data_IF_789772095555
#
_entry.id   IF_789772095555
#
_cell.length_a   1.000
_cell.length_b   1.000
_cell.length_c   1.000
_cell.angle_alpha   90.00
_cell.angle_beta   90.00
_cell.angle_gamma   90.00
#
_symmetry.space_group_name_H-M   'P 1'
#
loop_
_entity.id
_entity.type
_entity.pdbx_description
1 polymer ?
#
# COMPACT_ATOMS: atom_id res chain seq x y z
N UNK A 1 -14.10 -60.48 8.28
CA UNK A 1 -13.04 -58.86 7.90
C UNK A 1 -12.70 -59.12 9.40
N UNK A 2 -10.97 -59.35 8.96
CA UNK A 2 -10.34 -59.66 10.05
C UNK A 2 -10.14 -57.86 10.93
N UNK A 3 -10.32 -57.81 12.08
CA UNK A 3 -10.15 -56.34 13.06
C UNK A 3 -8.54 -55.77 13.21
N UNK A 4 -7.42 -57.01 12.78
CA UNK A 4 -6.51 -56.15 12.52
C UNK A 4 -6.09 -55.32 10.96
N UNK A 5 -7.57 -55.91 9.80
CA UNK A 5 -7.06 -54.91 8.81
C UNK A 5 -7.96 -53.72 9.27
N UNK A 6 -8.35 -53.63 9.89
CA UNK A 6 -9.21 -51.81 10.45
C UNK A 6 -8.20 -51.01 10.77
N UNK A 7 -7.08 -51.89 11.79
CA UNK A 7 -6.13 -50.53 12.14
C UNK A 7 -5.04 -50.21 11.17
N UNK A 8 -5.01 -51.10 10.35
CA UNK A 8 -3.89 -50.82 9.01
C UNK A 8 -4.50 -49.68 8.45
N UNK A 9 -6.01 -49.66 8.18
CA UNK A 9 -6.50 -48.66 7.14
C UNK A 9 -6.29 -47.27 7.71
N UNK A 10 -6.97 -47.45 8.96
CA UNK A 10 -7.07 -45.98 10.22
C UNK A 10 -5.26 -45.57 9.75
N UNK A 11 -4.19 -46.40 9.96
CA UNK A 11 -2.58 -45.45 10.52
C UNK A 11 -2.23 -45.41 8.93
N UNK A 12 -3.31 -45.90 8.15
CA UNK A 12 -2.64 -45.57 7.02
C UNK A 12 -3.21 -44.07 6.15
N UNK A 13 -4.79 -43.78 7.04
CA UNK A 13 -5.25 -42.49 6.75
C UNK A 13 -4.81 -41.39 7.60
N UNK A 14 -3.87 -41.55 9.08
CA UNK A 14 -3.65 -40.99 9.56
C UNK A 14 -1.99 -40.12 9.12
N UNK A 15 -1.58 -41.44 8.42
CA UNK A 15 -0.20 -40.65 7.61
C UNK A 15 -0.27 -39.63 6.35
N UNK A 16 -1.48 -39.53 5.69
CA UNK A 16 -1.85 -38.68 4.89
C UNK A 16 -2.32 -37.05 5.47
N UNK A 17 -2.62 -36.97 6.70
CA UNK A 17 -2.80 -36.45 7.21
C UNK A 17 -1.50 -34.94 7.51
N UNK A 18 -0.17 -35.74 7.59
CA UNK A 18 0.99 -35.23 8.13
C UNK A 18 1.77 -34.59 6.80
N UNK A 19 1.41 -34.81 5.53
CA UNK A 19 2.05 -33.98 4.66
C UNK A 19 1.30 -32.80 4.54
N UNK A 20 1.36 -31.93 5.35
CA UNK A 20 1.03 -30.25 5.70
C UNK A 20 1.52 -30.12 4.08
N UNK A 21 0.50 -29.82 3.20
CA UNK A 21 1.22 -29.07 1.77
C UNK A 21 1.37 -27.31 1.94
N UNK A 22 2.80 -27.29 2.64
CA UNK A 22 2.91 -24.96 2.05
C UNK A 22 2.40 -25.32 1.18
N UNK A 23 1.41 -23.96 1.56
CA UNK A 23 0.36 -23.41 0.50
C UNK A 23 1.71 -22.49 0.30
N UNK A 24 2.39 -22.60 -0.66
CA UNK A 24 3.59 -21.69 -1.09
C UNK A 24 2.49 -20.42 -1.60
N UNK A 25 2.57 -19.28 -0.87
CA UNK A 25 1.77 -18.12 -1.72
C UNK A 25 1.92 -17.81 -3.15
N UNK A 26 1.28 -18.67 -3.80
CA UNK A 26 1.59 -17.99 -5.50
C UNK A 26 1.53 -16.94 -6.14
N UNK A 27 1.99 -16.39 -6.69
CA UNK A 27 2.19 -15.52 -7.80
C UNK A 27 1.56 -15.62 -8.88
N UNK A 28 0.34 -15.43 -9.52
CA UNK A 28 0.06 -15.68 -10.65
C UNK A 28 -0.39 -14.53 -11.86
N UNK A 29 0.43 -14.83 -12.76
CA UNK A 29 0.42 -13.49 -13.63
C UNK A 29 -0.88 -13.81 -14.33
N UNK A 30 -1.93 -12.23 -13.97
CA UNK A 30 -3.26 -12.10 -15.28
C UNK A 30 -3.23 -11.45 -16.21
N UNK A 31 -4.54 -11.26 -17.12
CA UNK A 31 -4.33 -10.98 -18.10
C UNK A 31 -5.82 -10.68 -18.53
N UNK A 32 -6.14 -9.04 -18.48
CA UNK A 32 -8.12 -8.68 -18.72
C UNK A 32 -7.63 -8.20 -20.05
N UNK A 33 -9.05 -7.94 -20.43
CA UNK A 33 -9.25 -6.88 -21.52
C UNK A 33 -9.18 -5.52 -21.06
N UNK A 34 -7.95 -4.55 -22.05
CA UNK A 34 -7.57 -3.50 -21.70
C UNK A 34 -9.20 -2.81 -22.07
N UNK A 35 -9.84 -1.60 -20.93
CA UNK A 35 -11.16 -0.50 -21.21
C UNK A 35 -10.63 0.25 -22.18
N UNK A 36 -9.71 0.46 -22.30
CA UNK A 36 -9.24 1.70 -22.70
C UNK A 36 -7.95 1.47 -24.42
N UNK A 37 -8.90 1.24 -25.20
CA UNK A 37 -7.36 1.19 -26.51
C UNK A 37 -8.24 -0.10 -26.84
N UNK A 38 -8.68 -1.48 -26.16
CA UNK A 38 -9.07 -2.21 -26.88
C UNK A 38 -8.02 -3.44 -27.09
N UNK A 39 -7.00 -3.27 -26.26
CA UNK A 39 -5.60 -4.26 -26.25
C UNK A 39 -6.08 -5.38 -25.09
N UNK A 40 -4.57 -5.67 -24.11
CA UNK A 40 -4.87 -6.28 -23.17
C UNK A 40 -4.00 -5.55 -21.97
N UNK A 41 -4.27 -5.64 -20.63
CA UNK A 41 -3.91 -5.56 -19.55
C UNK A 41 -3.21 -6.19 -18.61
N UNK A 42 -2.09 -6.21 -18.55
CA UNK A 42 -1.53 -7.31 -17.98
C UNK A 42 -1.06 -7.05 -15.87
N UNK A 43 -1.07 -7.85 -15.36
CA UNK A 43 -0.78 -7.50 -13.94
C UNK A 43 -0.89 -9.04 -13.19
N UNK A 44 -0.10 -8.97 -11.63
CA UNK A 44 -0.12 -10.05 -10.74
C UNK A 44 -0.90 -10.15 -9.88
N UNK A 45 -1.35 -11.14 -10.04
CA UNK A 45 -2.21 -11.60 -8.74
C UNK A 45 -1.99 -12.73 -7.66
N UNK A 46 -1.50 -12.01 -5.93
CA UNK A 46 -1.52 -12.36 -5.36
C UNK A 46 -2.38 -13.33 -4.31
N UNK A 47 -2.17 -14.90 -4.67
CA UNK A 47 -3.09 -15.83 -4.24
C UNK A 47 -2.94 -16.16 -2.44
N UNK A 48 -1.88 -15.59 -1.84
CA UNK A 48 -1.52 -15.64 -0.16
C UNK A 48 -0.01 -14.64 -0.06
N UNK A 49 -0.23 -13.86 0.75
CA UNK A 49 0.74 -13.29 1.69
C UNK A 49 0.74 -13.80 2.98
N UNK A 50 2.37 -13.76 2.88
CA UNK A 50 3.17 -14.11 4.36
C UNK A 50 3.94 -13.03 4.69
N UNK A 51 3.08 -12.33 5.75
CA UNK A 51 3.64 -10.91 6.23
C UNK A 51 4.49 -11.62 7.81
N UNK A 52 5.51 -11.39 8.00
CA UNK A 52 6.47 -11.72 9.09
C UNK A 52 6.55 -10.41 9.97
N UNK A 53 6.41 -9.52 9.21
CA UNK A 53 6.73 -7.71 9.76
C UNK A 53 6.14 -7.07 9.06
N UNK A 54 5.74 -6.06 9.58
CA UNK A 54 5.98 -4.61 8.79
C UNK A 54 6.98 -3.15 9.12
N UNK A 55 7.36 -2.79 8.08
CA UNK A 55 7.81 -1.55 8.23
C UNK A 55 6.70 -0.65 8.81
N UNK A 56 7.35 0.89 9.39
CA UNK A 56 6.99 1.56 10.54
C UNK A 56 5.74 2.70 9.28
N UNK A 57 6.00 2.58 7.93
CA UNK A 57 4.79 2.51 7.28
C UNK A 57 3.68 1.75 6.82
N UNK A 58 3.46 0.90 7.45
CA UNK A 58 2.94 -0.46 6.59
C UNK A 58 3.29 -1.26 5.98
N UNK A 59 4.37 -0.94 5.33
CA UNK A 59 5.09 -2.21 4.42
C UNK A 59 5.14 -3.15 4.85
N UNK A 60 4.80 -4.06 3.91
CA UNK A 60 4.48 -5.48 4.35
C UNK A 60 5.85 -6.46 4.09
N UNK A 61 6.52 -7.23 5.35
CA UNK A 61 7.44 -7.62 4.88
C UNK A 61 7.40 -9.14 4.91
N UNK A 62 7.92 -9.97 4.14
CA UNK A 62 7.98 -11.66 4.50
C UNK A 62 7.98 -12.39 3.50
N UNK A 63 7.44 -13.71 2.80
CA UNK A 63 7.26 -14.46 1.48
C UNK A 63 5.88 -13.90 0.65
N UNK A 64 6.18 -13.32 -0.49
CA UNK A 64 5.08 -12.88 -1.23
C UNK A 64 4.34 -11.77 -0.74
N UNK A 65 4.98 -10.47 0.18
CA UNK A 65 4.53 -9.73 0.45
C UNK A 65 4.67 -8.45 -0.04
N UNK A 66 4.98 -8.58 -1.38
CA UNK A 66 5.11 -7.71 -2.89
C UNK A 66 3.58 -7.46 -2.90
N UNK A 67 2.92 -5.45 -2.78
CA UNK A 67 1.97 -5.10 -3.40
C UNK A 67 2.02 -5.00 -4.55
N UNK A 68 1.27 -5.71 -5.34
CA UNK A 68 1.31 -5.36 -6.84
C UNK A 68 0.20 -4.86 -7.45
N UNK A 69 0.38 -3.65 -8.33
CA UNK A 69 -0.84 -2.69 -8.83
C UNK A 69 -1.60 -3.55 -9.54
N UNK A 70 -3.10 -3.38 -9.91
CA UNK A 70 -3.20 -3.30 -10.66
C UNK A 70 -3.40 -3.43 -11.90
N UNK A 71 -3.78 -4.36 -13.34
CA UNK A 71 -2.83 -4.60 -14.25
C UNK A 71 -3.42 -3.38 -14.98
N UNK A 72 -2.09 -3.38 -15.64
CA UNK A 72 -1.52 -2.32 -16.86
C UNK A 72 -1.57 -2.78 -17.99
N UNK A 73 -2.59 -1.86 -19.15
CA UNK A 73 -2.56 -1.79 -20.51
C UNK A 73 -1.21 -1.59 -20.78
N UNK A 74 -1.01 -2.65 -21.85
CA UNK A 74 0.27 -2.65 -22.53
C UNK A 74 0.25 -1.56 -23.59
N UNK A 75 -0.37 -1.00 -24.77
CA UNK A 75 -0.38 -0.19 -24.94
C UNK A 75 -0.41 1.62 -25.25
N UNK A 76 -0.72 1.58 -23.71
CA UNK A 76 -0.90 3.26 -23.36
C UNK A 76 -0.93 2.81 -21.61
N UNK A 77 -0.52 1.75 -20.85
CA UNK A 77 -0.25 2.17 -19.73
C UNK A 77 -1.24 2.88 -18.42
N UNK A 78 -2.60 2.62 -18.98
CA UNK A 78 -3.65 2.54 -18.14
C UNK A 78 -3.91 1.65 -16.88
N UNK A 79 -4.20 1.91 -15.62
CA UNK A 79 -4.47 1.00 -14.77
C UNK A 79 -6.01 0.81 -14.56
N UNK A 80 -6.04 -0.50 -14.78
CA UNK A 80 -7.25 -1.10 -14.53
C UNK A 80 -7.71 -1.35 -13.19
N UNK A 81 -8.32 0.01 -12.42
CA UNK A 81 -8.50 0.28 -11.10
C UNK A 81 -9.64 -0.57 -10.59
N UNK A 82 -10.58 -0.90 -11.56
CA UNK A 82 -11.84 -1.19 -11.22
C UNK A 82 -12.39 -1.92 -12.87
N UNK A 83 -13.69 -2.85 -12.64
CA UNK A 83 -14.28 -3.95 -13.90
C UNK A 83 -15.16 -3.18 -14.10
N UNK A 84 -15.46 -2.39 -13.75
CA UNK A 84 -17.22 -1.52 -14.56
C UNK A 84 -16.75 -0.48 -14.91
N UNK A 85 -16.03 0.09 -16.14
CA UNK A 85 -16.10 1.46 -16.75
C UNK A 85 -17.70 1.81 -17.33
N UNK A 86 -17.94 3.15 -17.02
CA UNK A 86 -18.59 3.61 -17.73
C UNK A 86 -18.17 4.34 -19.07
N UNK A 87 -19.16 4.23 -20.43
CA UNK A 87 -18.16 4.97 -21.22
C UNK A 87 -18.00 6.37 -21.12
N UNK A 88 -18.65 7.15 -20.33
CA UNK A 88 -18.24 8.80 -19.72
C UNK A 88 -16.79 8.84 -19.22
N UNK A 89 -16.90 7.58 -18.27
CA UNK A 89 -16.11 7.34 -17.00
C UNK A 89 -14.14 7.33 -18.18
N UNK A 90 -14.82 6.20 -19.03
CA UNK A 90 -13.42 5.92 -19.80
C UNK A 90 -12.96 7.20 -20.68
N UNK A 91 -14.31 7.91 -21.67
CA UNK A 91 -13.58 8.80 -21.98
C UNK A 91 -13.58 10.44 -21.43
N UNK A 92 -13.33 10.07 -20.11
CA UNK A 92 -13.02 10.91 -19.22
C UNK A 92 -11.87 10.77 -18.37
N UNK A 93 -10.87 9.77 -18.26
CA UNK A 93 -9.45 9.25 -17.94
C UNK A 93 -9.29 8.80 -19.64
N UNK A 94 -9.64 9.22 -20.41
CA UNK A 94 -8.76 8.58 -21.70
C UNK A 94 -7.78 9.93 -21.78
N UNK A 95 -8.71 10.95 -21.94
CA UNK A 95 -8.01 12.36 -21.90
C UNK A 95 -6.40 12.56 -21.24
N UNK A 96 -6.96 12.11 -19.90
CA UNK A 96 -5.19 11.99 -18.82
C UNK A 96 -4.52 10.85 -19.65
N UNK A 97 -4.87 9.70 -19.59
CA UNK A 97 -3.71 8.74 -19.97
C UNK A 97 -3.34 8.97 -21.37
N UNK A 98 -3.88 9.38 -22.34
CA UNK A 98 -3.17 9.77 -23.48
C UNK A 98 -2.58 11.18 -23.24
N UNK A 99 -2.76 11.72 -22.47
CA UNK A 99 -1.36 13.25 -22.32
C UNK A 99 -0.04 13.10 -21.89
N UNK A 100 0.29 14.17 -22.35
CA UNK A 100 2.29 13.99 -22.82
C UNK A 100 2.59 13.83 -21.35
N UNK A 101 2.11 14.60 -20.09
CA UNK A 101 1.85 14.35 -18.63
C UNK A 101 2.05 12.67 -18.60
N UNK A 102 1.49 11.97 -18.98
CA UNK A 102 0.62 10.49 -18.39
C UNK A 102 1.60 9.58 -18.72
N UNK A 103 2.05 10.06 -20.22
CA UNK A 103 3.07 8.84 -21.26
C UNK A 103 4.04 9.00 -21.25
N UNK A 104 4.65 10.54 -20.28
CA UNK A 104 6.25 10.83 -20.06
C UNK A 104 6.35 9.68 -18.72
N UNK A 105 5.46 9.96 -17.91
CA UNK A 105 5.42 9.07 -16.72
C UNK A 105 5.59 7.74 -16.65
N UNK A 106 4.70 7.12 -17.69
CA UNK A 106 4.99 5.74 -18.09
C UNK A 106 6.18 5.39 -18.36
N UNK A 107 6.43 5.95 -20.29
CA UNK A 107 7.34 5.68 -20.48
C UNK A 107 9.05 5.99 -19.59
N UNK A 108 9.19 6.73 -18.93
CA UNK A 108 9.59 6.79 -18.16
C UNK A 108 9.99 6.01 -16.74
N UNK A 109 9.35 4.61 -16.44
CA UNK A 109 8.93 4.08 -15.47
C UNK A 109 8.48 4.83 -14.21
N UNK A 110 7.75 5.52 -14.17
CA UNK A 110 7.48 6.54 -12.82
C UNK A 110 6.44 5.23 -12.36
N UNK A 111 6.43 4.83 -11.29
CA UNK A 111 6.00 3.56 -10.57
C UNK A 111 4.38 3.56 -10.75
N UNK A 112 3.43 2.62 -10.52
CA UNK A 112 1.94 2.28 -11.09
C UNK A 112 1.33 2.78 -10.03
N UNK A 113 1.74 2.72 -8.55
CA UNK A 113 0.99 3.51 -7.07
C UNK A 113 0.93 4.75 -7.83
N UNK A 114 1.92 5.56 -8.02
CA UNK A 114 1.89 7.11 -7.87
C UNK A 114 0.99 7.75 -9.38
N UNK A 115 1.14 6.85 -10.71
CA UNK A 115 0.69 6.84 -11.56
C UNK A 115 -1.21 6.83 -12.03
N UNK A 116 -1.00 5.48 -10.66
CA UNK A 116 -2.78 5.51 -10.28
C UNK A 116 -3.74 6.75 -9.53
N UNK A 117 -2.51 7.12 -8.57
CA UNK A 117 -2.82 7.91 -7.50
C UNK A 117 -2.89 9.29 -8.18
N UNK A 118 -1.63 9.22 -9.39
CA UNK A 118 -2.21 11.04 -10.62
C UNK A 118 -3.58 10.59 -11.25
N UNK A 119 -3.89 9.12 -12.09
CA UNK A 119 -5.56 9.14 -12.17
C UNK A 119 -6.25 9.94 -11.46
N UNK A 120 -6.47 9.51 -10.40
CA UNK A 120 -7.31 9.69 -9.02
C UNK A 120 -7.83 11.12 -8.51
N UNK A 121 -6.29 11.80 -8.52
CA UNK A 121 -6.19 13.46 -8.55
C UNK A 121 -6.91 13.95 -9.49
N UNK A 122 -6.55 13.49 -11.25
CA UNK A 122 -7.52 14.26 -12.38
C UNK A 122 -8.89 13.97 -12.15
N UNK A 123 -9.61 12.82 -11.83
CA UNK A 123 -10.74 12.40 -11.93
C UNK A 123 -11.25 12.96 -10.29
N UNK A 124 -10.61 13.73 -9.60
CA UNK A 124 -11.19 14.15 -8.22
C UNK A 124 -12.02 12.86 -7.40
N UNK A 125 -11.61 11.96 -7.26
CA UNK A 125 -11.96 11.13 -6.53
C UNK A 125 -11.32 11.57 -5.12
N UNK A 126 -12.02 10.38 -3.82
CA UNK A 126 -11.89 10.67 -2.73
C UNK A 126 -10.27 10.58 -2.32
N UNK A 127 -9.76 11.88 -1.73
CA UNK A 127 -8.67 11.84 -1.15
C UNK A 127 -7.98 10.71 -0.41
N UNK A 128 -8.95 10.59 0.39
CA UNK A 128 -8.60 8.98 1.65
C UNK A 128 -8.03 7.99 0.54
N UNK A 129 -8.88 7.69 -0.42
CA UNK A 129 -8.53 6.65 -1.24
C UNK A 129 -6.99 6.91 -1.64
N UNK A 130 -6.74 7.84 -2.48
CA UNK A 130 -5.53 8.01 -3.56
C UNK A 130 -4.03 8.14 -2.34
N UNK A 131 -4.39 8.73 -1.70
CA UNK A 131 -2.89 8.90 -0.44
C UNK A 131 -1.87 7.93 -0.24
N UNK A 132 -3.10 6.60 0.12
CA UNK A 132 -2.25 5.29 -0.03
C UNK A 132 -1.45 5.05 -1.34
N UNK A 133 -2.00 5.15 -2.09
CA UNK A 133 -1.37 5.05 -3.62
C UNK A 133 0.06 5.34 -3.62
N UNK A 134 0.30 6.94 -2.98
CA UNK A 134 1.31 7.83 -3.24
C UNK A 134 2.14 6.92 -2.08
N UNK A 135 1.90 6.43 -1.06
CA UNK A 135 2.60 6.03 0.24
C UNK A 135 3.27 4.71 -0.49
N UNK A 136 2.25 4.10 -1.18
CA UNK A 136 2.75 2.57 -2.00
C UNK A 136 3.93 2.57 -2.88
N UNK A 137 3.42 3.89 -3.60
CA UNK A 137 4.55 4.44 -4.12
C UNK A 137 5.85 4.49 -4.08
N UNK A 138 6.25 4.78 -2.78
CA UNK A 138 6.88 4.68 -1.77
C UNK A 138 8.01 3.28 -1.78
N UNK A 139 7.37 2.09 -1.87
CA UNK A 139 7.35 0.94 -1.43
C UNK A 139 8.16 0.16 -2.85
N UNK A 140 8.21 0.83 -3.88
CA UNK A 140 8.79 -0.41 -4.92
C UNK A 140 10.23 0.47 -4.84
N UNK A 141 10.87 -0.90 -5.51
CA UNK A 141 12.50 -1.14 -4.62
C UNK A 141 13.42 0.14 -5.93
N UNK A 142 12.91 0.30 -6.80
CA UNK A 142 13.46 1.14 -7.62
C UNK A 142 13.83 2.84 -6.92
N UNK A 143 12.69 2.95 -5.55
CA UNK A 143 12.79 4.47 -4.86
C UNK A 143 13.98 4.39 -4.09
N UNK A 144 14.61 3.21 -3.72
CA UNK A 144 15.59 3.56 -2.47
C UNK A 144 16.85 4.31 -2.72
N UNK A 145 16.93 5.09 -3.78
CA UNK A 145 17.64 6.12 -4.18
C UNK A 145 16.89 7.30 -4.06
N UNK A 146 17.63 7.73 -2.67
CA UNK A 146 16.89 8.87 -1.86
C UNK A 146 16.11 10.03 -2.40
N UNK A 147 16.97 10.13 -3.25
CA UNK A 147 15.87 11.59 -4.38
C UNK A 147 14.78 10.73 -4.75
N UNK A 148 14.96 10.10 -5.14
CA UNK A 148 13.29 9.60 -5.61
C UNK A 148 12.08 9.28 -4.68
N UNK A 149 12.67 8.81 -3.16
CA UNK A 149 12.30 8.33 -1.76
C UNK A 149 11.26 9.89 -1.92
N UNK A 150 11.99 10.67 -1.53
CA UNK A 150 11.67 11.80 -0.95
C UNK A 150 10.69 12.62 -1.92
N UNK A 151 10.61 12.70 -3.08
CA UNK A 151 10.11 12.86 -4.36
C UNK A 151 8.88 12.62 -4.03
N UNK A 152 8.40 10.49 -3.49
CA UNK A 152 7.12 10.33 -3.46
C UNK A 152 6.55 10.37 -2.16
N UNK A 153 7.45 10.58 -1.37
CA UNK A 153 7.02 11.04 0.20
C UNK A 153 6.31 12.28 0.64
N UNK A 154 7.34 12.93 -0.55
CA UNK A 154 6.38 14.50 -0.71
C UNK A 154 4.99 14.98 -0.93
N UNK A 155 4.68 13.93 -2.16
CA UNK A 155 3.61 13.38 -2.81
C UNK A 155 2.55 12.64 -1.43
N UNK A 156 3.28 12.16 -1.18
CA UNK A 156 2.25 11.20 0.04
C UNK A 156 2.29 12.40 1.16
N UNK A 157 2.79 12.62 1.82
CA UNK A 157 2.62 14.09 2.65
C UNK A 157 1.36 15.06 2.23
N UNK A 158 2.20 15.26 1.17
CA UNK A 158 0.59 16.08 0.92
C UNK A 158 -0.73 15.99 1.03
N UNK A 159 -0.57 14.73 0.27
CA UNK A 159 -2.15 14.02 0.02
C UNK A 159 -3.00 13.54 1.45
N UNK A 160 -2.05 13.12 2.72
CA UNK A 160 -2.56 13.00 3.61
C UNK A 160 -2.44 14.25 4.46
N UNK A 161 -1.98 15.30 4.17
CA UNK A 161 -2.80 16.44 5.07
C UNK A 161 -3.49 16.78 4.32
N UNK A 162 -3.84 17.10 3.09
CA UNK A 162 -5.21 17.86 2.45
C UNK A 162 -6.25 16.38 2.85
N UNK A 163 -5.64 14.57 3.10
CA UNK A 163 -7.29 14.00 3.40
C UNK A 163 -7.51 14.65 4.80
N UNK A 164 -6.30 15.08 5.76
CA UNK A 164 -6.49 15.12 7.19
C UNK A 164 -7.90 16.49 7.44
N UNK A 165 -7.29 17.55 6.46
CA UNK A 165 -7.87 18.88 6.23
C UNK A 165 -9.57 18.42 6.24
N UNK A 166 -9.74 17.43 5.12
CA UNK A 166 -10.84 17.42 4.18
C UNK A 166 -11.94 16.16 5.67
N UNK A 167 -11.53 15.57 6.45
CA UNK A 167 -11.43 14.73 7.46
C UNK A 167 -11.96 16.16 8.37
N UNK A 168 -11.48 16.58 9.04
CA UNK A 168 -11.49 17.69 10.14
C UNK A 168 -12.87 18.27 9.70
N UNK A 169 -13.32 18.26 8.45
CA UNK A 169 -14.51 19.41 8.13
C UNK A 169 -16.01 18.25 8.13
N UNK A 170 -15.90 17.03 8.72
CA UNK A 170 -16.77 16.26 8.46
C UNK A 170 -17.03 15.38 9.67
N UNK A 171 -17.97 14.40 9.38
CA UNK A 171 -18.01 13.34 10.92
C UNK A 171 -16.51 12.52 11.12
N UNK A 172 -16.09 12.39 9.57
CA UNK A 172 -15.01 11.86 9.78
C UNK A 172 -13.38 12.06 10.67
N UNK A 173 -13.53 12.85 11.29
CA UNK A 173 -12.43 13.19 12.42
C UNK A 173 -12.07 12.56 13.18
N UNK A 174 -13.25 11.69 13.92
CA UNK A 174 -12.97 10.94 14.92
C UNK A 174 -13.02 9.17 14.47
N UNK A 175 -12.53 9.04 13.36
CA UNK A 175 -12.15 7.61 12.88
C UNK A 175 -11.09 7.03 13.39
N UNK A 176 -10.79 5.76 13.16
CA UNK A 176 -9.22 5.32 13.04
C UNK A 176 -8.71 5.59 11.64
N UNK A 177 -9.47 5.59 10.66
CA UNK A 177 -8.56 6.39 9.53
C UNK A 177 -7.68 7.45 10.00
N UNK A 178 -8.43 8.62 10.70
CA UNK A 178 -7.86 10.22 10.79
C UNK A 178 -7.20 10.07 11.58
N UNK A 179 -6.61 9.40 12.71
CA UNK A 179 -5.57 8.69 13.63
C UNK A 179 -4.35 8.22 12.81
N UNK A 180 -4.85 6.82 11.86
CA UNK A 180 -3.56 6.28 11.23
C UNK A 180 -3.00 7.41 10.21
N UNK A 181 -4.06 8.03 9.48
CA UNK A 181 -3.14 9.27 8.95
C UNK A 181 -2.38 10.38 9.74
N UNK A 182 -2.01 10.56 10.90
CA UNK A 182 -1.52 11.32 11.78
C UNK A 182 -0.24 10.31 11.57
N UNK A 183 -0.29 9.15 11.84
CA UNK A 183 0.80 8.01 12.49
C UNK A 183 1.77 8.16 10.93
N UNK A 184 0.96 7.91 9.76
CA UNK A 184 1.66 7.35 8.62
C UNK A 184 2.60 9.14 8.24
N UNK A 185 2.10 10.11 8.94
CA UNK A 185 2.50 11.84 8.70
C UNK A 185 3.59 11.38 9.45
N UNK A 186 3.73 10.82 10.65
CA UNK A 186 4.94 10.59 11.45
C UNK A 186 6.17 10.22 11.09
N UNK A 187 5.90 9.20 10.87
CA UNK A 187 6.87 8.18 9.50
C UNK A 187 7.56 8.73 8.12
N UNK A 188 6.36 9.01 7.68
CA UNK A 188 6.95 10.21 6.21
C UNK A 188 7.40 11.21 6.33
N UNK A 189 7.38 12.04 7.34
CA UNK A 189 7.87 13.14 8.22
C UNK A 189 9.33 13.17 8.47
N UNK A 190 9.26 11.61 9.64
CA UNK A 190 10.89 11.10 9.64
C UNK A 190 11.77 10.79 8.75
N UNK A 191 11.30 10.21 7.72
CA UNK A 191 11.91 9.50 6.39
C UNK A 191 12.28 10.87 5.51
N UNK A 192 11.93 11.88 5.34
CA UNK A 192 12.31 12.79 4.64
C UNK A 192 13.02 14.40 5.60
N UNK A 193 13.20 14.02 6.80
CA UNK A 193 14.17 14.72 7.64
C UNK A 193 13.25 15.70 8.33
N UNK A 194 12.12 15.98 8.17
CA UNK A 194 11.16 16.62 8.52
C UNK A 194 10.98 16.49 10.33
N UNK A 195 11.83 16.01 10.99
CA UNK A 195 12.00 15.93 12.45
C UNK A 195 10.75 17.03 13.43
N UNK A 196 10.87 17.99 13.14
CA UNK A 196 10.12 18.95 14.00
C UNK A 196 8.97 18.89 13.45
N UNK A 197 7.96 18.32 12.59
CA UNK A 197 6.60 17.83 11.61
C UNK A 197 6.40 16.64 12.37
N UNK A 198 7.80 15.49 12.11
CA UNK A 198 7.12 14.34 12.76
C UNK A 198 6.85 14.44 14.03
N UNK A 199 7.45 15.01 14.85
CA UNK A 199 7.08 15.49 16.08
C UNK A 199 5.87 15.78 16.39
N UNK A 200 5.37 16.88 16.01
CA UNK A 200 4.11 17.49 16.17
C UNK A 200 2.93 16.61 16.08
N UNK A 201 2.96 15.20 14.80
CA UNK A 201 2.05 14.91 14.56
C UNK A 201 2.09 13.17 15.87
N UNK A 202 3.58 13.41 16.16
CA UNK A 202 3.54 12.24 17.25
C UNK A 202 2.48 12.92 18.42
N UNK A 203 3.28 13.63 18.90
CA UNK A 203 2.35 14.25 20.02
C UNK A 203 1.34 14.57 20.05
N UNK A 204 0.78 14.94 18.90
CA UNK A 204 -0.77 15.14 18.40
C UNK A 204 -1.05 13.29 18.96
N UNK A 205 -0.82 12.82 18.55
CA UNK A 205 -1.26 11.57 18.78
C UNK A 205 -1.08 10.82 20.11
N UNK A 206 -0.30 11.49 20.90
CA UNK A 206 0.27 11.04 22.21
C UNK A 206 -1.30 11.81 23.11
N UNK A 207 -1.64 13.14 22.71
CA UNK A 207 -2.26 13.92 23.59
C UNK A 207 -3.89 13.62 22.89
N UNK A 208 -4.53 13.20 21.85
CA UNK A 208 -5.45 13.40 21.36
C UNK A 208 -6.39 12.26 22.38
N UNK A 209 -7.55 12.30 22.35
CA UNK A 209 -8.90 11.76 23.31
C UNK A 209 -9.35 10.80 22.17
N UNK A 210 -8.74 10.54 21.12
CA UNK A 210 -9.50 9.75 19.77
C UNK A 210 -9.08 8.27 20.44
N UNK A 211 -9.68 7.06 20.06
CA UNK A 211 -9.03 5.96 19.98
C UNK A 211 -7.85 5.34 19.10
N UNK A 212 -6.69 5.16 19.99
CA UNK A 212 -5.21 5.05 19.80
C UNK A 212 -5.02 3.82 19.88
N UNK A 213 -6.03 2.65 20.68
CA UNK A 213 -5.82 1.08 20.74
C UNK A 213 -5.29 0.51 19.59
N UNK A 214 -5.40 0.70 18.67
CA UNK A 214 -4.81 -0.06 17.55
C UNK A 214 -3.36 0.16 16.94
N UNK A 215 -3.03 1.35 17.44
CA UNK A 215 -1.60 1.37 17.59
C UNK A 215 -0.80 1.30 18.54
N UNK A 216 0.03 -0.03 18.47
CA UNK A 216 1.34 -0.41 19.53
C UNK A 216 1.66 0.87 20.28
N UNK A 217 1.80 0.85 21.54
CA UNK A 217 2.45 1.84 21.97
C UNK A 217 3.88 1.84 21.96
N UNK A 218 4.25 0.62 22.09
CA UNK A 218 6.39 0.52 21.64
C UNK A 218 6.20 1.03 20.07
N UNK A 219 5.75 0.93 19.47
CA UNK A 219 5.78 1.44 18.27
C UNK A 219 5.85 2.85 18.64
N UNK A 220 5.07 3.34 19.17
CA UNK A 220 5.05 5.19 19.47
C UNK A 220 6.44 5.63 20.20
N UNK A 221 6.42 4.66 21.31
CA UNK A 221 7.82 4.84 22.26
C UNK A 221 8.86 4.66 21.00
N UNK A 222 9.36 3.79 19.92
CA UNK A 222 10.42 3.80 18.95
C UNK A 222 10.12 4.69 18.03
N UNK A 223 9.11 5.27 17.51
CA UNK A 223 9.26 6.52 16.51
C UNK A 223 9.85 7.64 17.05
N UNK A 224 9.16 7.76 18.89
CA UNK A 224 10.33 8.96 19.63
C UNK A 224 11.73 8.89 19.90
N UNK A 225 11.60 7.66 19.76
CA UNK A 225 13.13 8.10 20.30
C UNK A 225 14.12 7.81 18.69
N UNK A 226 13.44 7.17 17.68
CA UNK A 226 13.91 7.81 15.94
C UNK A 226 13.96 8.94 15.95
N UNK A 227 13.01 9.88 16.26
CA UNK A 227 12.94 10.80 16.09
C UNK A 227 13.93 11.83 16.51
N UNK A 228 14.23 11.54 18.07
CA UNK A 228 15.00 11.97 18.97
C UNK A 228 16.51 12.02 18.19
N UNK A 229 16.61 11.29 17.82
CA UNK A 229 17.82 10.87 17.48
C UNK A 229 18.37 10.84 15.95
N UNK A 230 17.47 11.91 15.20
CA UNK A 230 17.51 12.41 14.05
C UNK A 230 17.51 10.99 12.95
N UNK A 231 17.17 10.34 13.23
CA UNK A 231 17.13 8.86 12.57
C UNK A 231 16.23 8.99 11.61
N UNK A 232 16.42 9.05 9.86
CA UNK A 232 15.54 8.80 8.51
C UNK A 232 15.61 7.57 7.86
N UNK A 233 16.14 6.62 8.27
CA UNK A 233 16.52 4.97 8.13
C UNK A 233 15.01 4.12 7.99
N UNK A 234 14.91 3.24 7.15
CA UNK A 234 13.68 2.47 7.26
C UNK A 234 13.85 1.59 8.16
N UNK A 235 12.93 1.63 8.96
CA UNK A 235 12.81 0.47 10.47
C UNK A 235 11.25 -0.10 10.31
N UNK A 236 11.53 -1.92 10.87
CA UNK A 236 10.45 -2.29 10.51
C UNK A 236 9.91 -2.59 12.56
N UNK A 237 8.45 -2.65 12.29
CA UNK A 237 8.11 -2.93 13.85
C UNK A 237 8.62 -3.46 14.85
N UNK A 238 8.38 -4.94 14.40
CA UNK A 238 9.73 -5.51 15.46
C UNK A 238 11.00 -5.35 16.08
N UNK A 239 11.21 -3.97 15.41
CA UNK A 239 12.73 -3.22 15.92
C UNK A 239 12.46 -2.23 17.08
N UNK A 240 10.88 -2.40 17.39
CA UNK A 240 10.22 -1.21 18.70
C UNK A 240 10.02 -1.65 19.74
#
# INVERSE_FOLDING_TARGET
MNPLMKYYLISLLLLWIGLGTSVSAEEMPITVDCPLGGGVANGIETLAMYTRDAGLDGRPYGNHTEVHPPPECVDNGFIVYKDDFTEAELLHVEKYVLSKEYQTMWSTGVPEFYRLAKIYEYLELPISGYAYFYLIATWNDYVYQKDRYEYYAREAIRAFVAAIKQMESSAQSHSERYVEFHYLLVELYRRVREFDNAQEKLDWIKQTNLDTSFLDPLIIEFQDYLISQGDSDNHMMSEG
#
